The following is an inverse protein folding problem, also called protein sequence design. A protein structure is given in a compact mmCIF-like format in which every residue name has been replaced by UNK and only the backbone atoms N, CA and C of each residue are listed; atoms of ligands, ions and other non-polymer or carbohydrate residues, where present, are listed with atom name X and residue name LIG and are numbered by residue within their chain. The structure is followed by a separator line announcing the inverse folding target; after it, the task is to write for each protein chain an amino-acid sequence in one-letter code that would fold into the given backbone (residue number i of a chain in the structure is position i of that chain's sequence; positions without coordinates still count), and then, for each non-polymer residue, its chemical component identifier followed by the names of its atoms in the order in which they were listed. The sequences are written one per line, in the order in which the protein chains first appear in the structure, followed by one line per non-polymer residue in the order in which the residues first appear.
data_IF_555547805026
#
_entry.id   IF_555547805026
#
_cell.length_a   1.000
_cell.length_b   1.000
_cell.length_c   1.000
_cell.angle_alpha   90.00
_cell.angle_beta   90.00
_cell.angle_gamma   90.00
#
_symmetry.space_group_name_H-M   'P 1'
#
loop_
_entity.id
_entity.type
_entity.pdbx_description
1 polymer ?
#
# COMPACT_ATOMS: atom_id res chain seq x y z
N UNK A 1 -38.12 -5.24 0.60
CA UNK A 1 -37.93 -3.71 1.09
C UNK A 1 -36.36 -3.73 1.31
N UNK A 2 -35.67 -3.59 -0.15
CA UNK A 2 -34.02 -4.25 -0.12
C UNK A 2 -33.76 -2.88 -0.41
N UNK A 3 -34.12 -1.91 -0.62
CA UNK A 3 -33.61 -0.69 -0.84
C UNK A 3 -32.35 -0.29 -0.58
N UNK A 4 -31.17 -0.92 0.46
CA UNK A 4 -29.80 0.01 0.46
C UNK A 4 -28.91 -1.30 0.31
N UNK A 5 -29.16 -1.76 -0.81
CA UNK A 5 -27.71 -2.94 -1.13
C UNK A 5 -26.73 -1.95 -1.36
N UNK A 6 -25.57 -2.61 -0.80
CA UNK A 6 -24.26 -1.88 -1.21
C UNK A 6 -23.83 -0.92 -1.94
N UNK A 7 -24.82 -0.87 -3.03
CA UNK A 7 -24.80 0.56 -4.51
C UNK A 7 -25.13 1.68 -3.46
N UNK A 8 -25.91 1.68 -3.02
CA UNK A 8 -26.36 2.56 -2.45
C UNK A 8 -25.11 3.69 -1.54
N UNK A 9 -24.43 2.67 -0.80
CA UNK A 9 -23.19 3.24 0.07
C UNK A 9 -22.40 3.95 -1.01
N UNK A 10 -22.02 3.12 -2.34
CA UNK A 10 -21.34 3.71 -3.69
C UNK A 10 -21.13 4.80 -4.05
N UNK A 11 -23.16 5.47 -3.97
CA UNK A 11 -23.35 6.48 -4.72
C UNK A 11 -22.95 7.96 -4.04
N UNK A 12 -23.47 7.79 -2.61
CA UNK A 12 -23.16 8.26 -0.95
C UNK A 12 -21.80 8.73 -1.17
N UNK A 13 -20.75 7.77 -1.62
CA UNK A 13 -19.56 8.37 -1.56
C UNK A 13 -18.41 8.84 -2.88
N UNK A 14 -19.46 8.39 -3.47
CA UNK A 14 -18.90 9.26 -5.16
C UNK A 14 -19.23 10.92 -4.30
N UNK A 15 -21.13 11.07 -4.23
CA UNK A 15 -21.32 12.29 -4.22
C UNK A 15 -20.72 12.82 -2.94
N UNK A 16 -20.42 12.80 -1.98
CA UNK A 16 -19.12 12.96 -0.50
C UNK A 16 -17.82 13.65 -1.49
N UNK A 17 -16.83 12.53 -2.55
CA UNK A 17 -16.38 13.25 -3.02
C UNK A 17 -16.46 14.20 -3.95
N UNK A 18 -17.34 14.23 -4.79
CA UNK A 18 -17.59 15.57 -5.64
C UNK A 18 -18.10 17.02 -4.47
N UNK A 19 -18.44 16.72 -3.90
CA UNK A 19 -18.85 18.11 -2.85
C UNK A 19 -18.40 18.61 -2.31
N UNK A 20 -16.94 17.44 -1.41
CA UNK A 20 -15.68 18.00 -0.82
C UNK A 20 -14.63 18.56 -2.08
N UNK A 21 -14.99 17.95 -3.08
CA UNK A 21 -13.63 17.65 -4.40
C UNK A 21 -12.18 16.82 -3.74
N UNK A 22 -11.87 16.16 -4.19
CA UNK A 22 -10.53 15.33 -4.87
C UNK A 22 -9.16 16.25 -3.98
N UNK A 23 -9.51 17.79 -3.99
CA UNK A 23 -8.33 18.32 -2.70
C UNK A 23 -8.31 18.21 -1.36
N UNK A 24 -9.46 18.21 -1.15
CA UNK A 24 -9.74 18.32 -0.12
C UNK A 24 -9.68 16.62 1.22
N UNK A 25 -10.57 15.81 -0.12
CA UNK A 25 -10.07 14.28 0.11
C UNK A 25 -8.67 13.70 0.42
N UNK A 26 -8.00 14.59 -0.40
CA UNK A 26 -6.57 14.17 0.03
C UNK A 26 -5.70 14.28 0.55
N UNK A 27 -5.81 15.37 0.49
CA UNK A 27 -4.77 16.20 1.97
C UNK A 27 -5.68 15.19 3.62
N UNK A 28 -6.65 15.23 3.84
CA UNK A 28 -7.04 14.62 5.13
C UNK A 28 -7.25 13.31 5.03
N UNK A 29 -7.40 12.54 3.57
CA UNK A 29 -7.42 11.11 3.55
C UNK A 29 -6.29 10.66 3.36
N UNK A 30 -5.10 10.97 2.71
CA UNK A 30 -3.44 11.05 3.22
C UNK A 30 -3.01 10.68 4.70
N UNK A 31 -3.53 11.51 5.47
CA UNK A 31 -2.87 11.62 6.81
C UNK A 31 -4.10 10.34 7.38
N UNK A 32 -5.31 10.65 7.19
CA UNK A 32 -6.05 9.28 7.80
C UNK A 32 -6.00 8.26 7.27
N UNK A 33 -5.15 7.90 5.82
CA UNK A 33 -5.42 6.80 5.12
C UNK A 33 -3.92 6.17 5.71
N UNK A 34 -3.10 6.99 6.08
CA UNK A 34 -1.64 6.67 6.69
C UNK A 34 -1.55 5.97 8.57
N UNK A 35 -2.31 6.36 8.81
CA UNK A 35 -2.89 6.17 10.21
C UNK A 35 -3.79 4.26 9.87
N UNK A 36 -4.91 4.64 9.08
CA UNK A 36 -5.43 2.73 9.07
C UNK A 36 -4.17 2.49 8.15
N UNK A 37 -3.64 2.37 7.24
CA UNK A 37 -2.13 1.71 6.68
C UNK A 37 -1.74 0.66 7.72
N UNK A 38 -0.79 1.45 8.74
CA UNK A 38 0.12 1.20 10.03
C UNK A 38 -1.04 0.50 10.73
N UNK A 39 -1.84 0.46 11.08
CA UNK A 39 -2.54 -0.41 11.48
C UNK A 39 -3.11 -1.69 10.53
N UNK A 40 -3.16 -1.92 9.62
CA UNK A 40 -3.68 -3.23 8.96
C UNK A 40 -2.15 -3.76 8.40
N UNK A 41 -1.15 -2.98 8.58
CA UNK A 41 -0.36 -3.79 8.07
C UNK A 41 0.39 -4.06 10.03
N UNK A 42 0.05 -3.87 10.78
CA UNK A 42 0.33 -4.23 11.92
C UNK A 42 -0.75 -5.67 12.43
N UNK A 43 -2.13 -5.35 11.94
CA UNK A 43 -3.05 -6.61 12.29
C UNK A 43 -2.43 -7.66 10.95
N UNK A 44 -1.88 -7.39 9.96
CA UNK A 44 -1.09 -8.56 8.80
C UNK A 44 -0.29 -9.02 9.68
N UNK A 45 0.78 -8.37 10.36
CA UNK A 45 1.80 -8.99 10.91
C UNK A 45 1.35 -10.03 12.54
N UNK A 46 0.33 -9.37 13.08
CA UNK A 46 -0.15 -9.99 14.50
C UNK A 46 -1.30 -11.63 13.43
N UNK A 47 -1.24 -11.58 12.63
CA UNK A 47 -1.73 -13.11 11.55
C UNK A 47 -0.76 -13.96 11.66
N UNK A 48 -0.68 -15.41 12.23
CA UNK A 48 0.30 -15.93 11.66
C UNK A 48 0.42 -16.10 10.08
N UNK A 49 1.28 -15.60 9.64
CA UNK A 49 1.61 -15.59 7.96
C UNK A 49 1.19 -17.44 7.50
N UNK A 50 -0.01 -17.02 6.56
CA UNK A 50 -0.73 -17.93 5.53
C UNK A 50 -0.24 -17.14 4.26
N UNK A 51 0.45 -17.37 3.47
CA UNK A 51 1.00 -17.15 1.97
C UNK A 51 0.54 -15.56 1.44
N UNK A 52 2.10 -15.46 0.99
CA UNK A 52 1.76 -14.54 -0.33
C UNK A 52 1.42 -13.12 -1.17
N UNK A 53 1.91 -12.10 -1.59
CA UNK A 53 2.45 -12.09 -3.05
C UNK A 53 3.30 -10.49 -2.68
N UNK A 54 4.07 -10.31 -2.86
CA UNK A 54 4.61 -9.93 -4.27
C UNK A 54 4.61 -8.47 -4.94
N UNK A 55 5.60 -7.64 -4.25
CA UNK A 55 6.01 -6.49 -5.44
C UNK A 55 7.03 -5.97 -4.43
N UNK A 56 8.27 -6.63 -4.48
CA UNK A 56 9.59 -5.60 -4.04
C UNK A 56 9.80 -5.80 -5.70
N UNK A 57 10.12 -4.98 -6.01
CA UNK A 57 10.57 -4.90 -7.70
C UNK A 57 11.95 -4.19 -7.02
N UNK A 58 13.19 -4.82 -7.12
CA UNK A 58 14.26 -4.17 -7.62
C UNK A 58 14.67 -4.13 -9.11
N UNK A 59 13.88 -3.50 -9.68
CA UNK A 59 14.86 -3.22 -11.07
C UNK A 59 15.66 -2.35 -10.83
N UNK A 60 16.94 -2.45 -11.74
CA UNK A 60 18.26 -2.08 -11.47
C UNK A 60 19.41 -1.94 -10.16
N UNK A 61 19.52 -2.93 -9.97
CA UNK A 61 21.22 -3.71 -9.42
C UNK A 61 21.72 -4.72 -10.46
N UNK A 62 21.26 -5.12 -12.09
CA UNK A 62 22.25 -6.78 -12.61
C UNK A 62 22.91 -5.67 -13.18
N UNK A 63 24.28 -5.45 -13.39
CA UNK A 63 25.92 -4.97 -13.83
C UNK A 63 26.60 -4.20 -12.58
N UNK A 64 27.05 -5.44 -11.42
CA UNK A 64 28.58 -5.68 -12.49
C UNK A 64 28.95 -6.77 -11.63
N UNK A 65 29.95 -7.59 -11.85
CA UNK A 65 29.88 -8.95 -11.65
C UNK A 65 31.58 -8.69 -10.84
N UNK A 66 31.04 -9.45 -9.55
CA UNK A 66 32.46 -10.08 -8.53
C UNK A 66 33.24 -11.09 -9.58
N UNK A 67 34.19 -10.67 -9.97
CA UNK A 67 35.81 -11.74 -9.95
C UNK A 67 36.81 -10.77 -10.19
N UNK A 68 37.50 -10.41 -8.76
CA UNK A 68 38.67 -11.12 -9.05
C UNK A 68 38.76 -10.96 -7.37
N UNK A 69 39.23 -12.00 -7.22
CA UNK A 69 40.43 -13.26 -6.12
C UNK A 69 41.67 -12.52 -6.53
N UNK A 70 42.17 -11.39 -5.43
CA UNK A 70 43.63 -11.59 -5.42
C UNK A 70 43.99 -10.60 -4.25
N UNK A 71 43.92 -11.25 -2.89
CA UNK A 71 44.99 -10.78 -1.93
C UNK A 71 45.81 -11.62 -1.48
N UNK A 72 47.35 -10.79 -1.95
CA UNK A 72 48.84 -11.18 -1.47
C UNK A 72 48.72 -10.31 -0.12
N UNK A 73 48.75 -10.84 1.02
CA UNK A 73 49.43 -10.42 2.45
C UNK A 73 50.29 -9.10 2.65
N UNK A 74 49.99 -8.03 3.29
CA UNK A 74 51.22 -7.83 4.14
C UNK A 74 50.71 -7.88 5.49
#
# INVERSE_FOLDING_TARGET
MGSFSTMHWLIVLVIVALVFGTRKLGTFGSDLGSAIKGFKDGIREAEPVEEKADTVKPAAALGDAQETHAAPKQ
#
